data_IF_087274490237
#
_entry.id   IF_087274490237
#
_cell.length_a   1.000
_cell.length_b   1.000
_cell.length_c   1.000
_cell.angle_alpha   90.00
_cell.angle_beta   90.00
_cell.angle_gamma   90.00
#
_symmetry.space_group_name_H-M   'P 1'
#
loop_
_entity.id
_entity.type
_entity.pdbx_description
1 polymer ?
#
# COMPACT_ATOMS: atom_id res chain seq x y z
N UNK A 1 -1.79 14.75 4.60
CA UNK A 1 -2.43 14.00 5.50
C UNK A 1 -3.74 13.89 5.33
N UNK A 2 -4.77 14.50 4.40
CA UNK A 2 -5.82 14.79 4.29
C UNK A 2 -6.15 13.65 3.27
N UNK A 3 -5.13 13.52 1.82
CA UNK A 3 -5.80 12.17 1.12
C UNK A 3 -5.11 11.00 1.73
N UNK A 4 -4.65 10.70 2.81
CA UNK A 4 -4.17 9.49 2.95
C UNK A 4 -5.62 8.91 3.95
N UNK A 5 -5.89 10.27 4.76
CA UNK A 5 -7.18 9.52 5.94
C UNK A 5 -8.59 9.28 4.68
N UNK A 6 -8.92 9.05 3.47
CA UNK A 6 -9.08 8.60 2.63
C UNK A 6 -9.42 7.24 2.79
N UNK A 7 -8.00 6.51 3.01
CA UNK A 7 -7.82 5.31 2.76
C UNK A 7 -7.89 4.01 4.27
N UNK A 8 -8.74 2.77 4.43
CA UNK A 8 -8.55 2.12 5.51
C UNK A 8 -7.13 1.62 6.22
N UNK A 9 -6.35 1.41 5.43
CA UNK A 9 -4.73 1.00 5.64
C UNK A 9 -4.14 1.99 6.17
N UNK A 10 -4.63 3.57 6.30
CA UNK A 10 -4.01 4.61 6.63
C UNK A 10 -4.66 5.15 7.79
N UNK A 11 -5.71 4.52 8.09
CA UNK A 11 -6.58 4.60 9.68
C UNK A 11 -6.21 3.63 10.61
N UNK A 12 -5.12 4.44 11.51
CA UNK A 12 -4.97 3.37 12.45
C UNK A 12 -5.03 3.43 13.99
N UNK A 13 -5.45 2.69 14.32
CA UNK A 13 -5.94 2.40 15.88
C UNK A 13 -4.87 1.77 16.80
N UNK A 14 -4.97 2.00 18.04
CA UNK A 14 -4.11 1.63 19.13
C UNK A 14 -4.71 1.01 19.89
N UNK A 15 -6.19 0.64 19.77
CA UNK A 15 -6.79 0.04 20.84
C UNK A 15 -6.95 -1.31 19.38
N UNK A 16 -6.71 -2.43 20.08
CA UNK A 16 -6.95 -4.14 19.55
C UNK A 16 -8.45 -4.16 19.25
N UNK A 17 -9.05 -4.04 20.47
CA UNK A 17 -10.62 -4.38 20.56
C UNK A 17 -11.27 -3.84 19.82
N UNK A 18 -10.82 -2.39 19.28
CA UNK A 18 -11.70 -1.24 18.40
C UNK A 18 -11.58 -1.78 16.90
N UNK A 19 -11.09 -2.97 16.74
CA UNK A 19 -11.48 -4.21 15.34
C UNK A 19 -12.42 -4.95 15.50
N UNK A 20 -13.24 -5.50 14.53
CA UNK A 20 -13.92 -6.83 14.38
C UNK A 20 -13.00 -8.13 14.60
N UNK A 21 -12.82 -9.13 15.41
CA UNK A 21 -12.46 -10.51 15.45
C UNK A 21 -11.94 -10.78 14.19
N UNK A 22 -10.97 -11.41 13.81
CA UNK A 22 -10.74 -12.00 12.67
C UNK A 22 -11.63 -13.44 12.73
N UNK A 23 -11.89 -13.03 11.15
CA UNK A 23 -12.92 -14.62 10.58
C UNK A 23 -12.85 -14.63 9.48
N UNK A 24 -12.00 -16.01 9.13
CA UNK A 24 -11.67 -16.26 7.57
C UNK A 24 -12.65 -18.32 7.56
N UNK A 25 -13.91 -17.21 6.38
CA UNK A 25 -15.04 -18.10 5.97
C UNK A 25 -13.89 -19.72 5.05
N UNK A 26 -13.11 -19.35 5.00
CA UNK A 26 -12.52 -20.61 4.22
C UNK A 26 -10.75 -20.91 5.17
N UNK A 27 -11.24 -21.94 5.42
CA UNK A 27 -9.84 -22.04 6.30
C UNK A 27 -8.45 -22.22 5.25
N UNK A 28 -7.11 -22.80 5.66
CA UNK A 28 -5.71 -22.74 4.82
C UNK A 28 -6.16 -24.09 4.41
N UNK A 29 -5.62 -24.25 3.26
CA UNK A 29 -5.20 -25.61 2.68
C UNK A 29 -4.44 -26.60 3.46
N UNK A 30 -4.55 -27.63 3.87
CA UNK A 30 -4.34 -28.63 4.79
C UNK A 30 -3.83 -27.74 6.06
N UNK A 31 -4.02 -26.97 6.44
CA UNK A 31 -4.17 -26.32 7.73
C UNK A 31 -3.07 -25.13 7.80
N UNK A 32 -1.70 -24.91 6.42
CA UNK A 32 -0.97 -24.17 6.63
C UNK A 32 -1.09 -22.73 6.45
N UNK A 33 -0.11 -21.91 7.24
CA UNK A 33 -0.34 -20.62 7.18
C UNK A 33 0.43 -20.37 5.94
N UNK A 34 0.45 -19.24 5.16
CA UNK A 34 1.29 -18.78 3.90
C UNK A 34 2.42 -18.67 4.52
N UNK A 35 3.55 -19.90 3.63
CA UNK A 35 4.87 -19.77 4.26
C UNK A 35 5.61 -18.84 3.03
N UNK A 36 6.35 -18.53 3.54
CA UNK A 36 7.89 -17.56 2.52
C UNK A 36 7.71 -18.72 1.33
N UNK A 37 7.53 -18.02 -0.10
CA UNK A 37 8.03 -18.59 -1.15
C UNK A 37 9.67 -18.54 -1.11
N UNK A 38 9.88 -20.13 -1.00
CA UNK A 38 11.42 -20.55 -1.08
C UNK A 38 12.40 -20.55 -2.63
N UNK A 39 11.78 -20.41 -3.96
CA UNK A 39 11.96 -20.63 -4.83
C UNK A 39 11.57 -19.86 -6.12
N UNK A 40 11.98 -19.17 -6.89
CA UNK A 40 12.07 -17.92 -8.07
C UNK A 40 10.63 -18.64 -8.32
N UNK A 41 10.48 -19.35 -8.71
CA UNK A 41 9.07 -20.42 -9.17
C UNK A 41 8.49 -19.87 -8.37
N UNK A 42 7.95 -20.19 -7.38
CA UNK A 42 7.21 -20.32 -6.01
C UNK A 42 6.61 -18.31 -5.95
N UNK A 43 7.51 -17.68 -6.43
CA UNK A 43 7.93 -16.06 -6.16
C UNK A 43 6.88 -15.53 -7.44
N UNK A 44 7.31 -16.20 -8.49
CA UNK A 44 6.52 -15.82 -9.87
C UNK A 44 5.33 -16.09 -10.07
N UNK A 45 4.91 -17.35 -9.34
CA UNK A 45 3.14 -17.71 -9.77
C UNK A 45 2.33 -16.86 -8.76
N UNK A 46 3.56 -17.01 -6.89
CA UNK A 46 2.57 -16.04 -6.34
C UNK A 46 2.92 -14.26 -6.56
N UNK A 47 3.17 -14.08 -7.45
CA UNK A 47 3.17 -12.56 -7.74
C UNK A 47 2.07 -12.96 -8.80
N UNK A 48 1.85 -13.54 -9.87
CA UNK A 48 1.03 -13.25 -10.73
C UNK A 48 -0.34 -13.95 -10.42
N UNK A 49 -0.56 -14.94 -9.10
CA UNK A 49 -1.81 -15.13 -8.42
C UNK A 49 -2.35 -14.07 -8.10
N UNK A 50 -1.49 -12.91 -7.21
CA UNK A 50 -2.00 -11.84 -6.63
C UNK A 50 -2.25 -11.23 -7.11
N UNK A 51 -1.36 -10.73 -8.41
CA UNK A 51 -1.99 -9.83 -9.77
C UNK A 51 -3.46 -10.10 -10.11
N UNK A 52 -3.38 -11.32 -10.61
CA UNK A 52 -5.29 -11.68 -10.88
C UNK A 52 -6.14 -11.57 -10.12
N UNK A 53 -5.66 -11.76 -8.84
CA UNK A 53 -6.65 -11.71 -7.65
C UNK A 53 -7.09 -10.46 -7.28
N UNK A 54 -6.17 -9.22 -7.69
CA UNK A 54 -6.76 -7.71 -7.98
C UNK A 54 -7.83 -7.27 -8.19
N UNK A 55 -8.18 -7.86 -9.51
CA UNK A 55 -9.31 -7.73 -10.78
C UNK A 55 -10.32 -8.29 -10.22
N UNK A 56 -10.26 -9.52 -9.92
CA UNK A 56 -11.40 -10.11 -8.69
C UNK A 56 -11.94 -10.01 -7.63
N UNK A 57 -13.78 -9.95 -7.72
CA UNK A 57 -14.81 -9.85 -7.02
C UNK A 57 -13.63 -9.72 -5.11
N UNK A 58 -14.47 -9.53 -4.51
CA UNK A 58 -13.98 -9.72 -3.00
C UNK A 58 -15.17 -10.27 -2.45
N UNK A 59 -14.80 -10.99 -1.20
CA UNK A 59 -15.74 -12.05 -0.43
C UNK A 59 -16.41 -10.71 0.43
N UNK A 60 -17.58 -10.37 0.66
CA UNK A 60 -18.29 -9.45 1.27
C UNK A 60 -17.93 -10.18 2.91
N UNK A 61 -18.13 -11.07 3.26
CA UNK A 61 -17.61 -11.33 4.90
C UNK A 61 -15.92 -10.11 4.98
N UNK A 62 -15.56 -10.52 4.08
CA UNK A 62 -14.20 -9.85 4.61
C UNK A 62 -13.73 -8.42 4.68
N UNK A 63 -14.90 -7.42 4.23
CA UNK A 63 -15.27 -5.81 4.09
C UNK A 63 -15.67 -5.85 5.66
N UNK A 64 -16.36 -6.90 6.20
CA UNK A 64 -17.06 -6.66 7.95
C UNK A 64 -15.85 -7.51 8.80
N UNK A 65 -15.67 -8.57 8.54
CA UNK A 65 -14.47 -9.25 9.52
C UNK A 65 -13.22 -8.94 8.82
N UNK A 66 -12.01 -9.08 9.30
CA UNK A 66 -10.89 -9.11 8.89
C UNK A 66 -10.56 -10.82 8.73
N UNK A 67 -9.78 -11.28 7.76
CA UNK A 67 -9.54 -12.82 7.24
C UNK A 67 -8.70 -13.19 8.16
N UNK A 68 -7.73 -12.14 8.88
CA UNK A 68 -6.55 -12.59 9.62
C UNK A 68 -5.66 -11.42 10.36
N UNK A 69 -4.82 -11.30 10.86
CA UNK A 69 -4.34 -10.19 12.24
C UNK A 69 -2.80 -10.67 12.05
N UNK A 70 -1.62 -9.82 11.02
CA UNK A 70 -0.57 -9.71 10.73
C UNK A 70 0.50 -9.25 11.08
N UNK A 71 1.40 -9.82 12.00
CA UNK A 71 2.48 -9.01 12.82
C UNK A 71 3.32 -7.96 11.85
N UNK A 72 3.94 -7.01 12.33
CA UNK A 72 4.44 -6.10 10.84
C UNK A 72 5.79 -6.81 10.35
N UNK A 73 6.33 -8.06 10.83
CA UNK A 73 7.33 -8.34 10.47
C UNK A 73 7.10 -9.84 9.39
N UNK A 74 5.70 -10.22 9.05
CA UNK A 74 5.14 -10.88 8.06
C UNK A 74 4.30 -10.19 7.13
N UNK A 75 4.02 -8.86 6.74
CA UNK A 75 3.36 -8.13 6.31
C UNK A 75 3.82 -7.72 4.86
N UNK A 76 4.65 -8.63 4.22
CA UNK A 76 5.32 -9.04 3.06
C UNK A 76 4.16 -9.46 1.56
N UNK A 77 4.12 -8.91 0.63
CA UNK A 77 3.37 -9.02 -0.47
C UNK A 77 3.15 -10.13 -0.89
N UNK A 78 3.39 -11.18 -0.86
CA UNK A 78 3.25 -12.63 -0.77
C UNK A 78 2.24 -13.01 -0.27
N UNK A 79 2.18 -12.39 1.29
CA UNK A 79 1.39 -13.00 2.17
C UNK A 79 0.43 -12.29 2.43
N UNK A 80 0.48 -10.83 2.04
CA UNK A 80 -0.81 -9.91 1.74
C UNK A 80 -2.18 -10.08 0.78
N UNK A 81 -1.13 -10.85 -0.56
CA UNK A 81 -1.90 -10.60 -1.37
C UNK A 81 -3.00 -11.91 -1.84
N UNK A 82 -2.38 -12.97 -0.78
CA UNK A 82 -3.44 -14.10 -0.19
C UNK A 82 -4.78 -13.85 0.34
N UNK A 83 -5.26 -12.76 0.71
CA UNK A 83 -6.25 -11.81 1.89
C UNK A 83 -6.79 -11.17 1.05
N UNK A 84 -8.49 -11.07 1.23
CA UNK A 84 -9.02 -10.08 0.91
C UNK A 84 -9.33 -8.65 1.84
N UNK A 85 -8.97 -9.00 3.13
CA UNK A 85 -8.76 -8.28 4.32
C UNK A 85 -8.01 -8.86 5.41
N UNK A 86 -6.88 -7.64 6.44
CA UNK A 86 -6.24 -8.12 6.78
C UNK A 86 -6.03 -7.07 8.38
N UNK A 87 -6.59 -7.42 9.28
CA UNK A 87 -5.54 -6.16 10.79
C UNK A 87 -3.76 -6.52 10.55
N UNK A 88 -3.15 -5.11 10.16
CA UNK A 88 -1.95 -5.10 10.24
C UNK A 88 -1.17 -4.30 11.52
N UNK A 89 -0.33 -4.97 12.28
CA UNK A 89 0.13 -4.11 13.69
C UNK A 89 1.30 -3.16 12.56
N UNK A 90 1.11 -1.97 12.81
CA UNK A 90 2.42 -0.89 12.75
C UNK A 90 3.97 -1.67 13.22
N UNK A 91 4.62 -0.84 12.20
CA UNK A 91 6.27 -1.10 12.32
C UNK A 91 6.97 -1.15 13.86
N UNK A 92 6.25 -0.10 14.86
CA UNK A 92 6.36 -0.04 16.33
C UNK A 92 5.44 -0.57 17.06
N UNK A 93 5.18 -1.31 16.56
CA UNK A 93 4.28 -2.45 17.41
C UNK A 93 3.16 -2.00 18.02
N UNK A 94 2.78 -0.47 18.48
CA UNK A 94 1.98 0.04 19.07
C UNK A 94 0.21 0.21 18.44
N UNK A 95 -0.18 -0.26 17.36
CA UNK A 95 -1.03 -0.25 16.72
C UNK A 95 -1.34 -1.11 15.44
N UNK A 96 -2.33 -1.20 14.98
CA UNK A 96 -3.48 -1.28 13.93
C UNK A 96 -4.03 -0.87 12.78
N UNK A 97 -3.81 -0.97 11.74
CA UNK A 97 -4.38 -0.77 10.61
C UNK A 97 -5.06 -2.10 10.02
N UNK A 98 -6.45 -1.64 8.91
CA UNK A 98 -7.11 -2.99 8.62
C UNK A 98 -7.07 -2.17 7.07
N UNK A 99 -6.35 -3.51 6.37
CA UNK A 99 -6.03 -3.73 4.79
C UNK A 99 -7.80 -3.82 4.62
N UNK A 100 -8.00 -3.36 3.67
CA UNK A 100 -9.05 -4.27 2.31
C UNK A 100 -8.42 -4.11 1.07
N UNK A 101 -8.85 -5.11 0.62
CA UNK A 101 -8.98 -5.10 -0.86
C UNK A 101 -9.83 -4.51 -1.13
N UNK A 102 -9.74 -3.68 -2.42
CA UNK A 102 -11.16 -2.93 -2.89
C UNK A 102 -10.42 -2.89 -4.90
N UNK A 103 -11.24 -3.40 -5.76
CA UNK A 103 -10.95 -3.59 -6.92
C UNK A 103 -11.47 -2.40 -7.80
N UNK A 104 -12.14 -1.90 -7.21
CA UNK A 104 -12.37 -0.35 -8.03
C UNK A 104 -11.78 0.41 -7.73
N UNK A 105 -11.24 0.45 -6.47
CA UNK A 105 -10.03 1.38 -6.02
C UNK A 105 -8.78 1.15 -7.05
N UNK A 106 -8.56 -0.41 -6.47
CA UNK A 106 -7.13 -0.99 -7.58
C UNK A 106 -7.51 -0.60 -8.85
N UNK A 107 -8.38 -0.74 -9.82
CA UNK A 107 -8.33 -0.49 -11.42
C UNK A 107 -7.91 0.89 -11.00
N UNK A 108 -8.55 1.96 -10.23
CA UNK A 108 -8.64 3.03 -10.94
C UNK A 108 -7.34 3.85 -10.53
N UNK A 109 -7.05 3.42 -9.55
CA UNK A 109 -5.11 3.63 -9.00
C UNK A 109 -3.87 3.10 -9.61
N UNK A 110 -4.33 2.08 -10.21
CA UNK A 110 -3.39 1.25 -11.33
C UNK A 110 -3.67 2.38 -12.93
N UNK A 111 -4.62 2.37 -13.10
CA UNK A 111 -4.72 3.31 -14.29
C UNK A 111 -4.22 5.02 -14.17
N UNK A 112 -4.50 5.56 -13.38
CA UNK A 112 -3.69 6.66 -12.92
C UNK A 112 -2.29 6.35 -13.02
N UNK A 113 -1.94 5.41 -12.25
CA UNK A 113 -0.14 5.13 -12.02
C UNK A 113 0.55 5.21 -13.30
N UNK A 114 -0.40 4.38 -13.90
CA UNK A 114 0.32 3.93 -15.59
C UNK A 114 0.17 5.49 -15.99
N UNK A 115 -0.91 6.48 -16.28
CA UNK A 115 -1.00 7.65 -16.82
C UNK A 115 0.43 8.65 -16.22
N UNK A 116 0.07 8.61 -15.30
CA UNK A 116 1.53 9.11 -14.48
C UNK A 116 3.33 8.84 -14.86
N UNK A 117 2.67 8.04 -15.04
CA UNK A 117 4.56 7.43 -15.54
C UNK A 117 4.45 7.54 -16.67
N UNK A 118 3.84 7.20 -17.93
CA UNK A 118 4.00 8.03 -19.26
C UNK A 118 3.84 9.22 -19.22
N UNK A 119 3.50 9.94 -18.26
CA UNK A 119 3.69 11.36 -18.28
C UNK A 119 4.74 11.72 -18.18
N UNK A 120 5.61 11.41 -16.81
CA UNK A 120 6.32 11.52 -16.00
C UNK A 120 7.61 11.49 -17.46
N UNK A 121 7.62 9.84 -18.02
CA UNK A 121 8.58 9.41 -19.32
C UNK A 121 8.82 10.71 -20.13
N UNK A 122 7.60 10.82 -20.52
CA UNK A 122 7.55 11.89 -21.87
C UNK A 122 8.03 12.97 -20.99
N UNK A 123 7.61 13.57 -20.28
CA UNK A 123 7.88 15.26 -19.93
C UNK A 123 9.24 15.44 -19.29
N UNK A 124 9.65 14.05 -18.96
CA UNK A 124 11.36 13.81 -18.04
C UNK A 124 12.02 15.31 -18.52
N UNK A 125 12.64 15.04 -20.20
CA UNK A 125 14.01 15.95 -20.91
C UNK A 125 13.52 17.48 -20.23
N UNK A 126 12.25 18.11 -20.55
CA UNK A 126 11.82 18.94 -20.48
C UNK A 126 11.77 19.54 -18.63
N UNK A 127 11.08 18.54 -18.03
CA UNK A 127 11.73 19.09 -16.48
C UNK A 127 12.96 18.77 -16.06
N UNK A 128 13.56 18.83 -16.99
CA UNK A 128 14.89 18.13 -16.41
C UNK A 128 15.56 19.25 -16.60
N UNK A 129 15.73 20.25 -17.83
CA UNK A 129 16.38 21.28 -18.42
C UNK A 129 15.69 22.13 -17.52
N UNK A 130 13.92 22.19 -16.80
CA UNK A 130 13.63 23.04 -16.27
C UNK A 130 14.26 23.40 -14.70
N UNK A 131 14.83 22.22 -14.53
CA UNK A 131 14.76 22.21 -12.70
C UNK A 131 16.43 22.62 -12.59
N UNK A 132 17.49 22.26 -13.92
CA UNK A 132 18.77 22.39 -14.06
C UNK A 132 19.30 24.38 -14.07
N UNK A 133 17.86 24.70 -14.85
CA UNK A 133 17.81 26.50 -15.21
C UNK A 133 17.28 27.19 -13.61
N UNK A 134 16.68 26.49 -12.94
CA UNK A 134 16.84 26.94 -11.83
C UNK A 134 17.14 26.45 -10.64
N UNK A 135 18.43 25.87 -11.02
CA UNK A 135 19.06 25.73 -10.08
C UNK A 135 19.50 26.87 -9.13
N UNK A 136 20.22 27.71 -10.02
CA UNK A 136 20.66 28.90 -9.21
C UNK A 136 19.75 29.80 -8.20
N UNK A 137 18.75 29.68 -8.25
CA UNK A 137 17.65 29.98 -7.45
C UNK A 137 16.89 29.69 -6.69
N UNK A 138 16.07 28.09 -6.95
CA UNK A 138 16.36 27.29 -5.75
C UNK A 138 17.00 26.98 -4.43
N UNK A 139 18.76 27.04 -4.73
CA UNK A 139 19.58 27.04 -3.99
C UNK A 139 20.61 28.52 -3.32
N UNK A 140 19.89 30.33 -3.72
CA UNK A 140 20.00 30.65 -3.28
C UNK A 140 19.65 31.20 -1.93
N UNK A 141 20.77 31.75 -1.04
CA UNK A 141 20.00 32.33 -0.06
C UNK A 141 19.10 32.81 0.25
N UNK A 142 18.74 34.14 -0.79
CA UNK A 142 17.94 35.26 -0.78
C UNK A 142 16.09 34.11 -1.11
N UNK A 143 16.00 33.32 -2.05
CA UNK A 143 14.96 32.03 -2.10
C UNK A 143 14.87 31.70 -0.60
N UNK A 144 15.92 31.05 0.31
CA UNK A 144 15.69 30.64 1.31
C UNK A 144 15.32 31.33 2.24
N UNK A 145 15.92 32.76 2.31
CA UNK A 145 15.45 33.71 3.30
C UNK A 145 13.82 34.46 3.41
N UNK A 146 13.31 34.08 2.21
CA UNK A 146 11.67 33.78 1.85
C UNK A 146 10.99 32.94 2.85
N UNK A 147 11.52 31.56 2.77
CA UNK A 147 11.09 30.68 3.06
C UNK A 147 10.76 30.48 4.48
N UNK A 148 12.17 30.51 5.49
CA UNK A 148 12.47 30.51 6.53
C UNK A 148 12.75 31.27 7.42
N UNK A 149 12.46 33.17 7.04
CA UNK A 149 12.62 34.24 7.55
C UNK A 149 13.55 35.05 8.09
N UNK A 150 14.95 34.38 7.33
CA UNK A 150 16.23 34.52 7.65
C UNK A 150 16.91 35.94 7.94
N UNK A 151 15.87 36.78 7.59
CA UNK A 151 16.18 38.02 7.89
C UNK A 151 14.68 39.02 8.24
#
# INVERSE_FOLDING_TARGET
RATRAEFSDARTKRDLDAFPTPRRVRPPKRGKTPELPKSLTQIVSTAATGALRQFRGIRESSRVHPEASIAAMDTRWWMLSRYDSALVTTADGTAQSWYQRDPETFRSMLRRSIALHQRATREWPALAEQYKAALPELTSPDAWDKTFGLR
#
